data_IF_601839185227
#
_entry.id   IF_601839185227
#
_cell.length_a   1.000
_cell.length_b   1.000
_cell.length_c   1.000
_cell.angle_alpha   90.00
_cell.angle_beta   90.00
_cell.angle_gamma   90.00
#
_symmetry.space_group_name_H-M   'P 1'
#
loop_
_entity.id
_entity.type
_entity.pdbx_description
1 polymer ?
#
# COMPACT_ATOMS: atom_id res chain seq x y z
N UNK A 1 8.19 -8.64 -2.29
CA UNK A 1 8.02 -7.51 -3.03
C UNK A 1 6.46 -7.17 -2.89
N UNK A 2 6.58 -6.03 -2.07
CA UNK A 2 5.14 -4.92 -1.93
C UNK A 2 4.25 -5.26 -3.14
N UNK A 3 3.05 -5.20 -3.03
CA UNK A 3 2.14 -5.62 -3.96
C UNK A 3 1.85 -4.32 -5.03
N UNK A 4 1.99 -2.97 -4.40
CA UNK A 4 1.90 -2.13 -5.23
C UNK A 4 2.92 -1.76 -6.16
N UNK A 5 4.10 -2.19 -6.17
CA UNK A 5 5.35 -2.78 -6.93
C UNK A 5 4.93 -3.90 -8.30
N UNK A 6 4.85 -5.04 -7.89
CA UNK A 6 4.25 -6.17 -8.07
C UNK A 6 3.31 -5.92 -9.27
N UNK A 7 2.20 -4.70 -9.21
CA UNK A 7 1.43 -3.71 -10.31
C UNK A 7 2.20 -3.76 -11.84
N UNK A 8 3.33 -2.99 -11.51
CA UNK A 8 3.41 -2.35 -12.94
C UNK A 8 4.07 -3.47 -13.92
N UNK A 9 3.65 -3.04 -15.09
CA UNK A 9 4.08 -2.17 -15.60
C UNK A 9 1.72 -1.44 -15.77
N UNK A 10 0.82 -2.24 -15.48
CA UNK A 10 -0.29 -2.09 -15.19
C UNK A 10 -0.70 -1.11 -14.16
N UNK A 11 -1.51 -0.24 -14.25
CA UNK A 11 -2.15 0.50 -13.48
C UNK A 11 -4.07 0.44 -13.44
N UNK A 12 -4.67 0.52 -12.42
CA UNK A 12 -6.27 0.34 -12.27
C UNK A 12 -6.68 2.16 -12.00
N UNK A 13 -7.98 2.45 -12.79
CA UNK A 13 -8.37 3.29 -12.74
C UNK A 13 -9.99 3.51 -12.69
N UNK A 14 -10.55 3.85 -11.36
CA UNK A 14 -12.36 3.56 -11.03
C UNK A 14 -12.57 3.91 -10.24
N UNK A 15 -14.12 3.20 -10.10
CA UNK A 15 -14.57 3.10 -10.64
C UNK A 15 -15.28 4.59 -11.48
N UNK A 16 -15.31 4.94 -12.53
CA UNK A 16 -16.30 6.25 -13.14
C UNK A 16 -17.27 6.07 -12.24
N UNK A 17 -18.16 7.29 -13.29
CA UNK A 17 -19.64 7.30 -12.85
C UNK A 17 -20.41 6.60 -13.04
N UNK A 18 -19.84 5.52 -14.39
CA UNK A 18 -20.90 4.70 -15.00
C UNK A 18 -20.41 3.03 -13.79
N UNK A 19 -19.58 3.00 -12.55
CA UNK A 19 -19.58 1.95 -11.93
C UNK A 19 -18.00 1.28 -12.61
N UNK A 20 -17.35 1.36 -13.95
CA UNK A 20 -16.52 0.83 -15.09
C UNK A 20 -15.22 0.91 -14.10
N UNK A 21 -14.11 0.24 -14.38
CA UNK A 21 -12.95 0.35 -13.82
C UNK A 21 -11.84 0.09 -15.27
N UNK A 22 -10.93 1.14 -15.58
CA UNK A 22 -10.27 0.87 -16.68
C UNK A 22 -8.57 0.37 -16.12
N UNK A 23 -8.34 -0.19 -17.20
CA UNK A 23 -6.65 -0.28 -16.99
C UNK A 23 -6.06 0.39 -17.96
N UNK A 24 -4.91 0.89 -17.60
CA UNK A 24 -3.68 1.56 -17.61
C UNK A 24 -2.65 0.39 -17.73
N UNK A 25 -1.80 0.83 -19.06
CA UNK A 25 -0.54 0.17 -19.59
C UNK A 25 0.28 0.97 -19.57
N UNK A 26 1.89 0.82 -18.93
CA UNK A 26 2.90 1.05 -19.50
C UNK A 26 3.31 0.35 -20.35
N UNK A 27 3.74 1.21 -21.83
CA UNK A 27 3.94 0.60 -23.34
C UNK A 27 5.48 0.88 -23.08
N UNK A 28 5.97 1.64 -22.73
CA UNK A 28 7.39 2.19 -22.50
C UNK A 28 8.18 1.19 -21.46
N UNK A 29 7.57 -0.13 -20.73
CA UNK A 29 8.00 -0.80 -19.75
C UNK A 29 8.67 -1.64 -20.91
N UNK A 30 10.12 -2.31 -20.18
CA UNK A 30 10.67 -3.45 -20.62
C UNK A 30 10.49 -4.51 -20.04
N UNK A 31 9.13 -4.50 -19.37
CA UNK A 31 8.45 -5.63 -18.62
C UNK A 31 7.99 -6.45 -20.01
N UNK A 32 6.85 -5.31 -21.21
CA UNK A 32 7.03 -5.56 -22.22
C UNK A 32 7.87 -6.04 -23.33
N UNK A 33 6.82 -6.89 -24.41
CA UNK A 33 7.81 -7.24 -25.49
C UNK A 33 6.74 -8.23 -26.77
N UNK A 34 7.10 -8.08 -28.01
CA UNK A 34 6.81 -8.73 -28.74
C UNK A 34 6.99 -9.97 -29.26
N UNK A 35 7.66 -10.57 -28.79
CA UNK A 35 8.58 -11.89 -28.38
C UNK A 35 8.56 -12.87 -27.77
N UNK A 36 8.56 -12.39 -26.33
CA UNK A 36 8.82 -13.03 -25.20
C UNK A 36 7.74 -12.88 -24.13
N UNK A 37 7.44 -13.77 -23.52
CA UNK A 37 6.80 -13.57 -22.23
C UNK A 37 5.11 -14.62 -22.78
N UNK A 38 3.86 -13.88 -21.69
CA UNK A 38 2.75 -14.57 -21.83
C UNK A 38 1.52 -13.43 -22.78
N UNK A 39 0.94 -13.40 -23.82
CA UNK A 39 0.51 -12.82 -25.15
C UNK A 39 -0.58 -12.37 -24.03
N UNK A 40 -1.18 -10.54 -24.17
CA UNK A 40 -1.84 -10.04 -23.60
C UNK A 40 -3.76 -10.54 -24.23
N UNK A 41 -3.71 -10.85 -25.11
CA UNK A 41 -4.77 -11.03 -25.80
C UNK A 41 -4.21 -12.56 -26.99
N UNK A 42 -5.53 -12.54 -27.09
CA UNK A 42 -5.31 -14.47 -28.05
C UNK A 42 -5.59 -13.95 -29.89
N UNK A 43 -5.26 -14.87 -30.34
CA UNK A 43 -5.62 -14.98 -31.65
C UNK A 43 -6.65 -13.85 -32.22
N UNK A 44 -7.56 -13.80 -31.58
CA UNK A 44 -9.04 -13.87 -32.04
C UNK A 44 -8.86 -11.96 -31.82
N UNK A 45 -8.32 -11.56 -30.95
CA UNK A 45 -8.37 -10.38 -30.06
C UNK A 45 -9.27 -10.14 -29.09
N UNK A 46 -9.34 -11.34 -28.01
CA UNK A 46 -10.27 -11.38 -26.88
C UNK A 46 -8.97 -11.68 -25.81
N UNK A 47 -9.18 -10.89 -24.47
CA UNK A 47 -8.51 -11.20 -23.69
C UNK A 47 -8.22 -12.53 -23.12
N UNK A 48 -6.77 -12.69 -22.89
CA UNK A 48 -5.68 -13.58 -22.89
C UNK A 48 -6.33 -14.45 -21.03
N UNK A 49 -5.82 -15.23 -20.33
CA UNK A 49 -5.52 -16.19 -18.95
C UNK A 49 -4.70 -14.94 -18.14
N UNK A 50 -3.76 -14.64 -19.19
CA UNK A 50 -3.09 -13.27 -18.42
C UNK A 50 -3.37 -12.34 -18.07
N UNK A 51 -3.80 -11.45 -18.67
CA UNK A 51 -4.65 -10.62 -18.60
C UNK A 51 -5.95 -10.52 -18.02
N UNK A 52 -6.55 -11.51 -17.68
CA UNK A 52 -7.33 -11.86 -17.17
C UNK A 52 -6.99 -12.17 -15.22
N UNK A 53 -5.95 -12.44 -14.93
CA UNK A 53 -5.18 -12.68 -14.18
C UNK A 53 -4.40 -11.36 -12.99
N UNK A 54 -4.48 -10.48 -14.24
CA UNK A 54 -3.78 -9.11 -13.80
C UNK A 54 -5.21 -8.24 -13.41
N UNK A 55 -6.47 -8.46 -14.28
CA UNK A 55 -7.83 -7.90 -13.75
C UNK A 55 -8.18 -8.27 -11.96
N UNK A 56 -8.20 -9.49 -11.98
CA UNK A 56 -8.27 -9.97 -10.67
C UNK A 56 -7.13 -9.37 -9.59
N UNK A 57 -6.06 -9.64 -9.79
CA UNK A 57 -4.95 -8.71 -9.19
C UNK A 57 -5.16 -6.95 -8.82
N UNK A 58 -5.43 -6.48 -9.79
CA UNK A 58 -5.64 -5.13 -9.93
C UNK A 58 -7.12 -4.43 -8.58
N UNK A 59 -7.86 -5.40 -9.24
CA UNK A 59 -9.16 -5.38 -8.76
C UNK A 59 -9.03 -5.75 -6.65
N UNK A 60 -8.57 -6.92 -6.54
CA UNK A 60 -7.65 -6.97 -5.31
C UNK A 60 -7.17 -5.93 -4.48
N UNK A 61 -6.20 -5.42 -5.11
CA UNK A 61 -5.26 -4.22 -4.51
C UNK A 61 -6.60 -2.96 -4.60
N UNK A 62 -7.25 -2.83 -5.29
CA UNK A 62 -7.79 -1.47 -5.31
C UNK A 62 -8.77 -1.45 -4.33
N UNK A 63 -9.50 -2.75 -3.74
CA UNK A 63 -10.19 -3.30 -2.49
C UNK A 63 -9.50 -3.00 -1.43
N UNK A 64 -8.08 -3.45 -1.12
CA UNK A 64 -6.95 -3.19 -0.60
C UNK A 64 -6.72 -1.11 -0.13
N UNK A 65 -6.79 -0.63 -0.92
CA UNK A 65 -6.97 0.80 -1.17
C UNK A 65 -7.86 1.08 -0.58
N UNK A 66 -9.14 0.74 -0.85
CA UNK A 66 -10.43 1.25 -0.21
C UNK A 66 -10.31 1.35 1.34
N UNK A 67 -9.84 -0.22 1.46
CA UNK A 67 -9.78 -0.47 3.16
C UNK A 67 -8.94 0.76 4.04
N UNK A 68 -7.57 0.43 3.25
CA UNK A 68 -6.81 1.65 3.85
C UNK A 68 -7.06 3.04 3.89
N UNK A 69 -7.83 3.33 3.52
CA UNK A 69 -8.63 4.71 2.78
C UNK A 69 -9.27 4.79 4.01
N UNK A 70 -10.26 4.12 4.48
CA UNK A 70 -11.51 4.15 5.43
C UNK A 70 -10.56 3.90 6.43
N UNK A 71 -9.65 2.91 7.01
CA UNK A 71 -8.95 2.37 8.25
C UNK A 71 -8.39 3.82 8.90
N UNK A 72 -7.84 4.50 7.21
CA UNK A 72 -7.16 5.73 7.85
C UNK A 72 -8.17 7.03 8.01
N UNK A 73 -9.12 7.23 7.38
CA UNK A 73 -10.44 7.89 7.67
C UNK A 73 -10.68 8.13 9.49
N UNK A 74 -11.06 7.02 9.54
CA UNK A 74 -11.74 6.15 11.03
C UNK A 74 -10.75 6.83 11.99
N UNK A 75 -9.65 6.63 12.00
CA UNK A 75 -8.40 6.91 13.24
C UNK A 75 -8.05 8.49 13.01
N UNK A 76 -8.35 8.85 11.75
CA UNK A 76 -8.22 10.65 11.75
C UNK A 76 -9.68 11.18 12.24
N UNK A 77 -10.43 10.56 12.13
CA UNK A 77 -12.00 11.31 12.30
C UNK A 77 -12.28 10.85 14.32
N UNK A 78 -11.70 9.90 14.92
CA UNK A 78 -11.31 9.49 16.15
C UNK A 78 -9.87 10.11 16.85
N UNK A 79 -9.49 10.84 16.27
CA UNK A 79 -8.43 11.77 16.99
C UNK A 79 -7.36 10.52 17.16
N UNK A 80 -7.06 9.13 16.92
CA UNK A 80 -5.77 8.34 17.04
C UNK A 80 -4.51 8.64 16.26
N UNK A 81 -4.31 9.10 15.24
CA UNK A 81 -3.62 10.03 14.96
C UNK A 81 -2.25 11.12 15.73
N UNK A 82 -1.54 10.73 15.72
CA UNK A 82 -0.54 12.38 15.83
C UNK A 82 0.87 12.61 15.01
N UNK A 83 1.16 13.71 14.66
CA UNK A 83 2.13 14.40 13.86
C UNK A 83 3.61 13.49 14.01
N UNK A 84 4.32 12.69 13.42
CA UNK A 84 4.98 11.74 13.75
C UNK A 84 6.10 12.16 12.67
N UNK A 85 7.94 12.78 13.46
CA UNK A 85 8.68 13.11 12.48
C UNK A 85 10.03 11.71 12.77
N UNK A 86 10.53 10.74 11.45
CA UNK A 86 11.23 9.99 11.55
C UNK A 86 12.61 10.45 11.46
N UNK A 87 13.29 10.14 12.42
CA UNK A 87 15.16 10.60 12.19
C UNK A 87 15.62 9.28 11.65
N UNK A 88 15.80 9.50 10.75
CA UNK A 88 17.25 8.38 10.19
C UNK A 88 18.51 8.85 10.16
N UNK A 89 19.42 8.53 10.95
CA UNK A 89 20.62 8.45 11.49
C UNK A 89 21.28 7.35 10.20
N UNK A 90 21.99 8.19 9.36
CA UNK A 90 22.86 7.90 8.25
C UNK A 90 24.36 8.22 8.44
N UNK A 91 25.46 7.73 8.32
CA UNK A 91 26.61 7.80 8.58
C UNK A 91 27.31 9.09 7.80
N UNK A 92 26.87 9.65 6.64
CA UNK A 92 26.99 10.78 6.11
C UNK A 92 25.82 12.03 6.19
N UNK A 93 24.83 11.97 6.19
CA UNK A 93 23.84 12.81 6.16
C UNK A 93 22.49 12.25 7.32
N UNK A 94 22.11 12.77 8.26
CA UNK A 94 20.74 12.40 8.88
C UNK A 94 19.74 12.79 7.72
N UNK A 95 18.59 11.94 7.34
CA UNK A 95 17.61 12.45 6.79
C UNK A 95 16.42 12.36 7.59
N UNK A 96 15.71 13.44 7.54
CA UNK A 96 14.18 14.03 8.54
C UNK A 96 13.22 13.65 8.08
N UNK A 97 12.52 12.56 7.82
CA UNK A 97 10.96 12.18 6.91
C UNK A 97 10.48 12.90 8.57
N UNK A 98 9.18 14.44 8.17
CA UNK A 98 8.26 14.99 8.31
C UNK A 98 7.69 14.93 7.40
N UNK A 99 5.96 15.15 8.10
CA UNK A 99 4.65 15.14 7.66
C UNK A 99 3.83 13.75 7.47
N UNK A 100 4.41 12.60 8.57
CA UNK A 100 3.83 12.10 8.43
C UNK A 100 2.95 12.14 10.18
N UNK A 101 2.51 10.64 10.26
CA UNK A 101 1.01 10.70 11.37
C UNK A 101 1.38 8.89 11.53
N UNK A 102 1.51 9.17 12.81
CA UNK A 102 1.49 7.56 13.88
C UNK A 102 0.26 7.66 15.12
N UNK A 103 -0.35 6.39 14.85
CA UNK A 103 -0.53 5.58 16.32
C UNK A 103 -0.32 6.45 17.04
N UNK A 104 -1.16 6.99 17.96
CA UNK A 104 -1.37 7.37 19.24
C UNK A 104 -1.61 6.49 20.23
N UNK A 105 -0.99 5.77 20.91
CA UNK A 105 -1.10 4.34 21.73
C UNK A 105 -1.90 5.16 22.84
N UNK A 106 -1.51 6.18 23.50
CA UNK A 106 -2.44 6.61 24.35
C UNK A 106 -3.44 6.72 24.38
N UNK A 107 -3.99 7.80 23.42
CA UNK A 107 -5.65 7.66 22.93
C UNK A 107 -5.84 6.55 22.92
N UNK A 108 -5.63 5.18 21.98
CA UNK A 108 -5.82 3.80 21.98
C UNK A 108 -6.34 3.45 22.93
N UNK A 109 -5.04 3.17 23.96
CA UNK A 109 -5.15 2.58 25.21
C UNK A 109 -6.37 3.36 26.36
N UNK A 110 -6.97 4.50 26.08
CA UNK A 110 -7.89 5.19 26.83
C UNK A 110 -9.26 5.09 25.92
N UNK A 111 -9.30 4.60 24.74
CA UNK A 111 -10.81 4.67 23.73
C UNK A 111 -11.72 4.05 24.95
N UNK A 112 -12.73 4.32 25.27
CA UNK A 112 -14.00 3.74 25.70
C UNK A 112 -14.38 2.28 25.02
N UNK A 113 -15.09 1.46 25.95
CA UNK A 113 -15.67 0.07 25.46
C UNK A 113 -16.32 -0.13 24.52
N UNK A 114 -17.32 1.08 24.05
CA UNK A 114 -17.95 1.32 22.60
C UNK A 114 -16.73 1.46 21.64
N UNK A 115 -16.06 1.98 22.02
CA UNK A 115 -15.10 2.67 21.03
C UNK A 115 -14.14 1.48 20.27
N UNK A 116 -13.46 0.71 21.40
CA UNK A 116 -12.68 -0.31 21.04
C UNK A 116 -13.14 -1.68 20.68
N UNK A 117 -14.71 -1.77 20.79
CA UNK A 117 -15.12 -2.70 20.43
C UNK A 117 -15.83 -2.11 18.90
N UNK A 118 -15.82 -0.96 18.23
CA UNK A 118 -16.14 -0.71 16.97
C UNK A 118 -15.12 -0.80 15.97
N UNK A 119 -13.44 -0.50 16.83
CA UNK A 119 -12.55 -0.90 15.91
C UNK A 119 -12.33 -2.27 15.89
N UNK A 120 -12.50 -3.11 16.75
CA UNK A 120 -12.88 -4.66 16.36
C UNK A 120 -13.57 -4.91 15.47
N UNK A 121 -15.02 -4.47 15.37
CA UNK A 121 -16.03 -4.93 14.52
C UNK A 121 -15.41 -4.79 12.92
N UNK A 122 -14.94 -3.38 12.77
CA UNK A 122 -14.17 -3.05 11.52
C UNK A 122 -13.22 -4.06 11.05
N UNK A 123 -12.48 -4.53 12.26
CA UNK A 123 -11.44 -5.60 11.48
C UNK A 123 -10.27 -4.44 11.83
N UNK A 124 -10.10 -3.72 12.89
CA UNK A 124 -8.87 -2.07 12.63
C UNK A 124 -7.91 -2.38 13.86
N UNK A 125 -7.97 -2.85 14.80
CA UNK A 125 -7.12 -3.76 15.56
C UNK A 125 -5.94 -4.17 14.70
N UNK A 126 -6.41 -5.31 13.87
CA UNK A 126 -4.90 -6.04 13.69
C UNK A 126 -3.59 -4.98 12.57
N UNK A 127 -4.52 -4.08 11.63
CA UNK A 127 -3.72 -2.92 11.08
C UNK A 127 -3.41 -1.67 11.88
N UNK A 128 -3.42 -1.66 13.32
CA UNK A 128 -3.05 -0.41 14.46
C UNK A 128 -1.64 -0.92 14.95
N UNK A 129 -2.08 -3.00 15.26
CA UNK A 129 -0.67 -3.02 15.75
C UNK A 129 0.77 -3.37 15.05
N UNK A 130 -0.02 -3.79 13.57
CA UNK A 130 0.96 -3.96 12.73
C UNK A 130 1.74 -2.56 12.05
N UNK A 131 1.00 -1.63 12.63
CA UNK A 131 1.82 0.05 11.94
C UNK A 131 2.47 0.67 13.25
N UNK A 132 2.33 0.23 14.45
CA UNK A 132 3.09 0.32 15.52
C UNK A 132 4.21 -0.61 15.18
N UNK A 133 4.02 -1.52 15.23
CA UNK A 133 5.54 -2.55 14.87
C UNK A 133 6.05 -2.29 14.06
N UNK A 134 5.94 -1.85 13.12
CA UNK A 134 6.29 -1.88 11.41
C UNK A 134 7.77 -0.16 12.03
N UNK A 135 6.93 0.42 12.61
CA UNK A 135 7.78 1.58 12.44
C UNK A 135 8.88 1.12 13.42
N UNK A 136 9.56 0.15 14.55
CA UNK A 136 10.47 -0.64 14.71
C UNK A 136 11.04 -1.05 13.79
N UNK A 137 11.14 -1.25 12.54
CA UNK A 137 11.66 -1.53 11.33
C UNK A 137 12.59 -0.81 10.56
N UNK A 138 12.16 0.90 10.91
CA UNK A 138 12.58 1.37 10.10
C UNK A 138 14.14 1.56 10.18
N UNK A 139 14.87 1.44 11.39
CA UNK A 139 16.33 1.19 11.48
C UNK A 139 17.14 0.09 10.31
N UNK A 140 16.05 -0.86 10.54
CA UNK A 140 16.41 -2.07 9.84
C UNK A 140 16.61 -1.81 7.88
N UNK A 141 14.94 -1.10 7.67
CA UNK A 141 15.36 -0.32 6.68
C UNK A 141 16.23 0.13 6.04
N UNK A 142 17.15 1.00 6.70
CA UNK A 142 17.88 1.86 6.26
C UNK A 142 19.04 1.40 6.17
N UNK A 143 19.69 0.75 7.42
CA UNK A 143 20.44 -0.08 7.29
C UNK A 143 20.89 -1.38 5.86
N UNK A 144 19.57 -2.24 5.62
CA UNK A 144 19.71 -2.40 4.01
C UNK A 144 19.76 -1.70 3.34
N UNK A 145 19.03 -0.35 3.00
CA UNK A 145 19.96 0.83 1.76
C UNK A 145 21.39 0.76 1.53
N UNK A 146 21.72 1.04 2.81
CA UNK A 146 23.24 1.34 2.89
C UNK A 146 24.53 0.42 2.97
N UNK A 147 23.90 -0.95 3.15
CA UNK A 147 24.39 -2.63 2.62
C UNK A 147 24.38 -2.88 1.20
N UNK A 148 22.94 -2.32 0.62
CA UNK A 148 23.01 -2.36 -0.92
C UNK A 148 24.11 -1.36 -1.83
N UNK A 149 24.49 -0.52 -1.04
CA UNK A 149 26.04 0.05 -2.06
C UNK A 149 26.85 -0.51 -1.43
N UNK A 150 27.74 -1.97 -0.74
CA UNK A 150 28.08 -2.35 -0.76
C UNK A 150 28.64 -3.91 -1.38
N UNK A 151 27.62 -3.98 -2.35
CA UNK A 151 27.71 -5.05 -2.97
C UNK A 151 27.34 -4.82 -4.65
#
# INVERSE_FOLDING_TARGET
MPAIVQRYPFALMGPDESGQFSIFLDEASALLGESDGKPLFDEMGRPSEAIDGIKRYLGELYQMEIFTRDFCRYLAEHNLFVPFTMHVNKTSDPINVAGCYVVNEDRLNNLSTERFLDLRAKRYLPGIYAHLVSLLQVERLVELKGGLGAL
#
